data_IF_308999679313
#
_entry.id   IF_308999679313
#
_cell.length_a   1.000
_cell.length_b   1.000
_cell.length_c   1.000
_cell.angle_alpha   90.00
_cell.angle_beta   90.00
_cell.angle_gamma   90.00
#
_symmetry.space_group_name_H-M   'P 1'
#
loop_
_entity.id
_entity.type
_entity.pdbx_description
1 polymer ?
#
# COMPACT_ATOMS: atom_id res chain seq x y z
N UNK A 1 -2.81 -4.76 -25.23
CA UNK A 1 -2.70 -3.64 -24.67
C UNK A 1 -1.90 -3.77 -23.17
N UNK A 2 -0.87 -3.01 -23.17
CA UNK A 2 0.31 -3.31 -22.43
C UNK A 2 -0.51 -3.02 -20.96
N UNK A 3 -1.03 -3.30 -20.08
CA UNK A 3 -1.90 -3.20 -18.64
C UNK A 3 -0.43 -2.67 -17.93
N UNK A 4 -0.45 -1.08 -17.52
CA UNK A 4 0.60 0.05 -17.67
C UNK A 4 0.62 -0.27 -16.04
N UNK A 5 2.01 -1.34 -15.85
CA UNK A 5 2.45 -1.45 -14.57
C UNK A 5 3.54 -0.44 -14.43
N UNK A 6 2.93 0.85 -13.60
CA UNK A 6 3.73 2.09 -13.34
C UNK A 6 5.08 1.59 -12.14
N UNK A 7 6.56 1.58 -13.47
CA UNK A 7 7.57 1.05 -12.88
C UNK A 7 8.26 1.86 -11.87
N UNK A 8 7.86 3.13 -11.69
CA UNK A 8 8.19 4.37 -10.88
C UNK A 8 8.08 3.95 -9.22
N UNK A 9 7.02 3.15 -8.68
CA UNK A 9 7.61 2.53 -7.26
C UNK A 9 8.59 1.63 -6.85
N UNK A 10 9.54 1.18 -8.24
CA UNK A 10 10.59 0.13 -7.68
C UNK A 10 12.11 0.89 -7.59
N UNK A 11 12.38 0.62 -6.84
CA UNK A 11 13.79 1.19 -6.45
C UNK A 11 15.30 0.46 -7.51
N UNK A 12 15.75 1.68 -7.82
CA UNK A 12 17.18 1.28 -8.62
C UNK A 12 17.87 0.40 -7.98
N UNK A 13 18.22 -0.82 -8.52
CA UNK A 13 19.01 -2.15 -7.85
C UNK A 13 17.89 -3.35 -7.45
N UNK A 14 16.18 -2.85 -7.85
CA UNK A 14 15.71 -4.31 -7.83
C UNK A 14 15.99 -5.45 -8.24
N UNK A 15 15.71 -6.57 -8.00
CA UNK A 15 16.17 -7.83 -8.78
C UNK A 15 15.15 -8.43 -9.53
N UNK A 16 15.52 -9.06 -10.47
CA UNK A 16 14.56 -9.29 -11.76
C UNK A 16 13.55 -10.31 -11.02
N UNK A 17 13.53 -11.05 -10.53
CA UNK A 17 12.78 -12.06 -9.61
C UNK A 17 11.37 -10.58 -8.78
N UNK A 18 11.59 -10.26 -8.57
CA UNK A 18 11.19 -8.92 -7.61
C UNK A 18 10.34 -8.22 -8.32
N UNK A 19 10.99 -7.61 -9.44
CA UNK A 19 10.31 -6.49 -10.47
C UNK A 19 9.16 -7.73 -11.02
N UNK A 20 9.70 -8.70 -11.73
CA UNK A 20 8.60 -9.68 -12.25
C UNK A 20 7.15 -10.08 -11.40
N UNK A 21 7.54 -10.16 -10.09
CA UNK A 21 6.29 -10.70 -8.83
C UNK A 21 5.92 -9.43 -8.48
N UNK A 22 5.90 -7.86 -8.81
CA UNK A 22 5.11 -6.65 -8.87
C UNK A 22 4.72 -6.51 -10.09
N UNK A 23 4.98 -6.70 -11.30
CA UNK A 23 4.54 -6.71 -11.72
C UNK A 23 2.85 -7.82 -12.94
N UNK A 24 2.77 -9.14 -11.87
CA UNK A 24 2.10 -9.45 -11.68
C UNK A 24 1.07 -9.43 -10.70
N UNK A 25 1.13 -8.15 -9.99
CA UNK A 25 -0.05 -8.13 -8.72
C UNK A 25 -1.32 -7.91 -9.64
N UNK A 26 -1.46 -6.42 -10.37
CA UNK A 26 -2.15 -6.05 -11.44
C UNK A 26 -3.48 -7.95 -11.96
N UNK A 27 -2.72 -8.61 -12.46
CA UNK A 27 -3.29 -9.65 -13.32
C UNK A 27 -4.14 -10.16 -12.24
N UNK A 28 -3.31 -11.13 -10.57
CA UNK A 28 -3.35 -11.63 -9.52
C UNK A 28 -4.50 -11.15 -8.87
N UNK A 29 -4.80 -9.75 -8.75
CA UNK A 29 -5.57 -8.74 -8.60
C UNK A 29 -7.28 -9.36 -9.03
N UNK A 30 -6.89 -9.91 -10.49
CA UNK A 30 -8.37 -10.43 -10.64
C UNK A 30 -8.89 -11.79 -10.59
N UNK A 31 -8.02 -12.20 -9.61
CA UNK A 31 -8.27 -14.11 -9.18
C UNK A 31 -9.15 -13.60 -8.00
N UNK A 32 -10.53 -14.43 -8.36
CA UNK A 32 -11.27 -14.44 -7.02
C UNK A 32 -11.15 -15.30 -5.89
N UNK A 33 -11.26 -14.40 -4.80
CA UNK A 33 -10.82 -15.11 -3.56
C UNK A 33 -11.95 -15.32 -2.40
N UNK A 34 -12.92 -15.60 -3.17
CA UNK A 34 -14.55 -16.21 -2.71
C UNK A 34 -14.93 -15.30 -0.68
N UNK A 35 -14.11 -15.78 0.47
CA UNK A 35 -13.83 -14.90 1.20
C UNK A 35 -13.87 -13.62 1.27
N UNK A 36 -13.73 -12.98 0.55
CA UNK A 36 -13.07 -11.31 0.35
C UNK A 36 -13.85 -10.76 -0.57
N UNK A 37 -14.88 -10.98 -1.33
CA UNK A 37 -15.44 -10.47 -2.39
C UNK A 37 -16.86 -9.57 -2.37
N UNK A 38 -16.91 -9.72 -0.82
CA UNK A 38 -18.36 -8.77 -0.31
C UNK A 38 -17.76 -7.29 0.24
N UNK A 39 -16.87 -7.18 1.10
CA UNK A 39 -16.38 -5.86 1.89
C UNK A 39 -15.31 -5.90 2.26
N UNK A 40 -13.67 -5.24 1.75
CA UNK A 40 -12.83 -5.74 2.43
C UNK A 40 -11.95 -4.20 2.79
N UNK A 41 -11.67 -3.84 4.10
CA UNK A 41 -11.03 -2.75 3.96
C UNK A 41 -9.75 -2.88 4.09
N UNK A 42 -8.82 -2.19 3.02
CA UNK A 42 -7.10 -2.37 3.03
C UNK A 42 -6.59 -1.01 3.72
N UNK A 43 -5.88 -1.44 4.53
CA UNK A 43 -5.34 -0.37 5.63
C UNK A 43 -3.98 -0.07 4.72
N UNK A 44 -3.25 1.17 4.68
CA UNK A 44 -1.71 1.24 4.61
C UNK A 44 -1.81 2.54 5.62
N UNK A 45 -0.15 2.73 6.33
CA UNK A 45 0.49 3.84 7.28
C UNK A 45 1.58 3.90 7.09
N UNK A 46 1.64 5.19 6.73
CA UNK A 46 3.21 5.71 6.97
C UNK A 46 3.24 5.91 8.46
N UNK A 47 4.70 5.87 9.30
CA UNK A 47 4.92 6.08 10.42
C UNK A 47 6.50 6.85 10.52
N UNK A 48 6.87 6.93 12.03
CA UNK A 48 8.22 8.13 12.04
C UNK A 48 9.39 6.86 12.04
N UNK A 49 9.13 5.62 11.68
CA UNK A 49 10.10 4.14 11.90
C UNK A 49 9.68 3.39 11.82
N UNK A 50 10.36 2.20 11.80
CA UNK A 50 10.05 0.64 11.78
C UNK A 50 9.91 -0.16 12.85
N UNK A 51 10.12 0.80 14.21
CA UNK A 51 10.07 0.16 15.44
C UNK A 51 8.94 0.28 16.09
N UNK A 52 7.84 -0.80 16.07
CA UNK A 52 6.35 -0.25 16.36
C UNK A 52 6.44 -0.43 18.16
N UNK A 53 7.39 -0.89 18.78
CA UNK A 53 6.84 -0.32 20.35
C UNK A 53 8.02 1.33 20.75
N UNK A 54 8.39 2.07 19.65
CA UNK A 54 8.64 3.45 19.50
C UNK A 54 8.05 4.36 18.49
N UNK A 55 7.47 3.78 17.46
CA UNK A 55 7.31 4.50 16.45
C UNK A 55 5.89 5.17 15.98
N UNK A 56 5.57 6.61 15.57
CA UNK A 56 4.13 6.77 15.45
C UNK A 56 3.72 6.47 14.24
N UNK A 57 2.63 6.70 14.07
CA UNK A 57 1.35 6.52 12.89
C UNK A 57 1.83 8.24 12.24
N UNK A 58 2.24 8.14 11.22
CA UNK A 58 1.89 9.91 10.55
C UNK A 58 0.88 9.92 9.55
N UNK A 59 0.67 8.73 8.60
CA UNK A 59 -0.76 8.99 7.88
C UNK A 59 -1.44 7.62 7.86
N UNK A 60 -2.63 7.64 7.77
CA UNK A 60 -3.84 6.86 7.65
C UNK A 60 -4.15 6.74 6.21
N UNK A 61 -4.29 5.77 5.85
CA UNK A 61 -4.81 5.84 4.42
C UNK A 61 -6.05 4.62 4.03
N UNK A 62 -7.35 4.21 4.38
CA UNK A 62 -7.89 3.10 3.72
C UNK A 62 -8.92 3.23 2.79
N UNK A 63 -9.10 1.90 1.84
CA UNK A 63 -9.87 1.58 1.06
C UNK A 63 -10.64 0.92 1.40
N UNK A 64 -11.86 0.99 1.07
CA UNK A 64 -13.17 -0.47 0.44
C UNK A 64 -12.97 -1.14 -0.44
N UNK A 65 -12.44 -2.35 -0.45
CA UNK A 65 -12.47 -2.76 -2.25
C UNK A 65 -14.17 -3.77 -2.08
N UNK A 66 -14.68 -4.19 -3.00
CA UNK A 66 -15.75 -5.03 -3.02
C UNK A 66 -15.28 -5.67 -4.48
N UNK A 67 -14.65 -6.94 -4.25
CA UNK A 67 -14.09 -7.67 -5.45
C UNK A 67 -12.93 -6.51 -5.83
N UNK A 68 -12.93 -6.61 -7.22
CA UNK A 68 -11.53 -5.64 -7.53
C UNK A 68 -11.33 -4.31 -7.55
N UNK A 69 -13.13 -3.58 -7.28
CA UNK A 69 -13.48 -2.64 -7.25
C UNK A 69 -13.22 -1.41 -5.84
N UNK A 70 -12.45 -0.60 -5.97
CA UNK A 70 -12.49 0.33 -5.00
C UNK A 70 -13.46 1.07 -4.87
N UNK A 71 -14.38 1.01 -3.88
CA UNK A 71 -15.91 1.35 -3.68
C UNK A 71 -16.13 2.67 -2.47
N UNK A 72 -14.67 3.16 -1.81
CA UNK A 72 -14.81 4.30 -0.86
C UNK A 72 -12.91 4.36 -0.45
N UNK A 73 -12.69 5.69 -0.22
CA UNK A 73 -11.78 5.94 0.51
C UNK A 73 -11.27 6.78 1.17
N UNK A 74 -10.33 6.79 2.54
CA UNK A 74 -10.21 7.14 3.36
C UNK A 74 -8.53 7.67 3.25
N UNK A 75 -8.38 8.96 3.94
CA UNK A 75 -7.08 9.10 3.96
C UNK A 75 -7.07 10.86 5.22
N UNK A 76 -6.34 10.38 6.24
CA UNK A 76 -5.99 11.44 7.00
C UNK A 76 -4.60 11.31 7.53
N UNK A 77 -3.84 12.78 7.40
CA UNK A 77 -2.10 12.88 8.61
C UNK A 77 -2.57 12.75 9.46
N UNK A 78 -1.53 12.44 10.82
CA UNK A 78 -1.77 12.27 12.00
C UNK A 78 -0.83 12.93 12.79
N UNK A 79 -1.41 13.65 13.89
CA UNK A 79 0.32 14.54 14.66
C UNK A 79 0.88 13.46 15.44
N UNK A 80 2.43 13.28 15.08
CA UNK A 80 2.74 11.90 15.91
C UNK A 80 3.25 12.33 17.20
N UNK A 81 2.90 13.85 17.95
CA UNK A 81 3.43 15.03 18.76
C UNK A 81 4.63 14.58 19.71
N UNK A 82 5.33 14.34 18.09
CA UNK A 82 7.44 14.41 18.35
C UNK A 82 7.52 15.07 16.78
N UNK A 83 8.50 15.38 16.91
CA UNK A 83 9.47 15.29 15.44
C UNK A 83 9.53 14.08 14.31
N UNK A 84 9.09 14.34 13.52
CA UNK A 84 9.43 13.37 12.37
C UNK A 84 11.12 13.44 11.63
N UNK A 85 11.38 12.17 11.93
CA UNK A 85 12.83 12.42 12.03
C UNK A 85 13.29 12.48 9.75
N UNK A 86 14.74 13.25 9.94
CA UNK A 86 14.20 13.52 8.35
C UNK A 86 14.84 12.67 7.20
N UNK A 87 15.00 11.60 7.70
CA UNK A 87 15.24 10.40 6.98
C UNK A 87 14.05 9.95 6.39
N UNK A 88 12.64 10.23 7.01
CA UNK A 88 10.89 10.10 6.83
C UNK A 88 10.67 11.55 5.93
N UNK A 89 10.75 12.44 6.19
CA UNK A 89 10.37 13.78 5.63
C UNK A 89 10.62 13.94 4.39
#
# INVERSE_FOLDING_TARGET
MENGFDTSYLIPGTDGPTIAWYRSLGQRAQESFELLEDEVVVVDTETTGLDPARDQIIEIAACILRGPEVVDRFQTFVDPGRPIPAEIT
#
